data_IF_490252260474
#
_entry.id   IF_490252260474
#
_cell.length_a   1.000
_cell.length_b   1.000
_cell.length_c   1.000
_cell.angle_alpha   90.00
_cell.angle_beta   90.00
_cell.angle_gamma   90.00
#
_symmetry.space_group_name_H-M   'P 1'
#
loop_
_entity.id
_entity.type
_entity.pdbx_description
1 polymer ?
#
# COMPACT_ATOMS: atom_id res chain seq x y z
N UNK A 1 -17.84 1.39 17.21
CA UNK A 1 -16.34 0.83 17.22
C UNK A 1 -16.34 -0.23 16.51
N UNK A 2 -14.79 -0.41 15.43
CA UNK A 2 -14.87 -1.59 14.98
C UNK A 2 -13.39 -1.91 15.09
N UNK A 3 -13.13 -2.88 14.67
CA UNK A 3 -11.86 -4.13 14.84
C UNK A 3 -11.47 -4.84 13.76
N UNK A 4 -9.72 -4.64 13.58
CA UNK A 4 -9.33 -4.95 12.67
C UNK A 4 -8.22 -5.70 13.03
N UNK A 5 -7.91 -6.99 12.28
CA UNK A 5 -6.33 -7.80 12.37
C UNK A 5 -5.72 -7.67 11.66
N UNK A 6 -4.53 -7.31 12.43
CA UNK A 6 -3.43 -7.10 11.14
C UNK A 6 -2.51 -8.54 10.60
N UNK A 7 -3.08 -8.17 9.10
CA UNK A 7 -2.30 -8.92 8.36
C UNK A 7 -0.35 -9.22 8.11
N UNK A 8 -0.41 -9.61 7.17
CA UNK A 8 0.91 -9.60 7.06
C UNK A 8 1.88 -8.68 6.23
N UNK A 9 0.78 -8.30 5.69
CA UNK A 9 1.44 -6.72 5.46
C UNK A 9 1.12 -5.38 5.94
N UNK A 10 0.47 -5.75 6.98
CA UNK A 10 0.50 -4.84 8.56
C UNK A 10 2.05 -4.61 9.20
N UNK A 11 2.41 -6.09 9.00
CA UNK A 11 3.73 -6.17 9.84
C UNK A 11 4.77 -5.32 9.91
N UNK A 12 4.78 -4.72 11.06
CA UNK A 12 5.89 -3.59 11.43
C UNK A 12 5.51 -2.12 10.83
N UNK A 13 4.31 -1.87 9.99
CA UNK A 13 3.72 -0.78 10.07
C UNK A 13 3.57 0.18 11.46
N UNK A 14 3.60 1.79 11.34
CA UNK A 14 2.86 2.55 12.77
C UNK A 14 1.49 2.71 12.92
N UNK A 15 0.92 1.93 13.79
CA UNK A 15 -0.56 2.19 13.98
C UNK A 15 -0.90 3.18 13.88
N UNK A 16 -0.43 4.67 13.71
CA UNK A 16 -0.77 5.79 13.11
C UNK A 16 -1.20 5.34 11.83
N UNK A 17 -0.65 5.14 11.28
CA UNK A 17 -0.23 4.97 10.00
C UNK A 17 -1.53 3.97 9.05
N UNK A 18 -1.76 3.16 9.99
CA UNK A 18 -2.60 2.17 9.87
C UNK A 18 -4.21 2.57 10.06
N UNK A 19 -4.55 3.62 10.92
CA UNK A 19 -5.89 4.04 11.33
C UNK A 19 -5.93 5.02 9.93
N UNK A 20 -5.08 5.76 9.74
CA UNK A 20 -5.27 6.98 8.55
C UNK A 20 -5.42 6.11 7.67
N UNK A 21 -5.36 5.00 7.23
CA UNK A 21 -5.51 3.52 5.95
C UNK A 21 -7.21 3.43 6.32
N UNK A 22 -7.32 3.01 7.02
CA UNK A 22 -8.98 2.59 7.62
C UNK A 22 -9.81 3.36 8.09
N UNK A 23 -9.36 4.92 7.96
CA UNK A 23 -10.13 5.95 8.27
C UNK A 23 -10.58 6.74 6.75
N UNK A 24 -11.70 6.91 6.49
CA UNK A 24 -11.93 8.00 5.40
C UNK A 24 -11.99 9.29 6.01
N UNK A 25 -11.16 10.34 5.56
CA UNK A 25 -11.70 12.10 5.59
C UNK A 25 -11.27 12.43 7.19
N UNK A 26 -10.62 11.62 8.22
CA UNK A 26 -10.23 11.89 9.38
C UNK A 26 -9.08 12.44 9.72
N UNK A 27 -9.49 13.77 10.18
CA UNK A 27 -8.55 14.74 10.63
C UNK A 27 -7.68 14.30 11.39
N UNK A 28 -6.01 14.79 10.74
CA UNK A 28 -4.89 14.03 12.12
C UNK A 28 -5.26 14.52 13.16
N UNK A 29 -5.49 16.22 13.60
CA UNK A 29 -5.79 16.42 14.72
C UNK A 29 -6.74 15.34 15.75
N UNK A 30 -7.97 15.03 15.30
CA UNK A 30 -8.78 14.44 15.72
C UNK A 30 -8.06 12.77 15.66
N UNK A 31 -7.87 12.51 15.09
CA UNK A 31 -6.94 11.06 15.07
C UNK A 31 -5.81 10.89 16.64
N UNK A 32 -5.19 12.10 16.46
CA UNK A 32 -4.16 12.08 17.54
C UNK A 32 -5.31 12.36 18.91
N UNK A 33 -6.20 13.06 19.03
CA UNK A 33 -7.19 13.20 20.34
C UNK A 33 -7.71 11.51 20.43
N UNK A 34 -8.00 10.75 19.51
CA UNK A 34 -8.34 9.30 20.01
C UNK A 34 -7.44 8.78 20.42
N UNK A 35 -6.19 9.27 20.07
CA UNK A 35 -4.66 8.24 20.81
C UNK A 35 -4.72 8.47 22.25
N UNK A 36 -4.79 9.97 22.33
CA UNK A 36 -4.60 10.55 23.84
C UNK A 36 -6.09 10.15 24.84
N UNK A 37 -7.12 10.13 24.06
CA UNK A 37 -8.44 9.50 25.02
C UNK A 37 -8.57 7.82 24.91
N UNK A 38 -7.47 7.36 24.80
CA UNK A 38 -7.41 5.95 24.84
C UNK A 38 -8.30 4.99 24.04
N UNK A 39 -8.91 5.93 22.90
CA UNK A 39 -9.82 5.35 22.04
C UNK A 39 -9.72 4.15 20.62
N UNK A 40 -8.18 4.27 21.20
CA UNK A 40 -7.44 3.32 19.94
C UNK A 40 -6.90 1.97 21.05
N UNK A 41 -6.59 0.92 20.71
CA UNK A 41 -6.64 -0.34 21.35
C UNK A 41 -5.65 -1.29 20.61
N UNK A 42 -4.71 -1.80 21.20
CA UNK A 42 -3.87 -3.29 20.31
C UNK A 42 -4.27 -4.42 21.35
N UNK A 43 -4.48 -5.27 20.96
CA UNK A 43 -4.59 -6.37 21.85
C UNK A 43 -5.39 -6.16 23.31
N UNK A 44 -6.42 -5.31 23.25
CA UNK A 44 -6.79 -4.56 24.43
C UNK A 44 -6.26 -4.03 25.32
N UNK A 45 -5.23 -3.28 24.92
CA UNK A 45 -4.26 -2.66 25.72
C UNK A 45 -4.51 -1.31 24.70
N UNK A 46 -4.01 0.13 25.76
CA UNK A 46 -3.46 1.25 25.44
C UNK A 46 -2.49 1.38 23.96
N UNK A 47 -2.64 1.71 22.71
CA UNK A 47 -1.29 2.13 22.53
C UNK A 47 -1.44 2.75 21.63
N UNK A 48 0.38 3.71 21.48
CA UNK A 48 0.13 4.92 21.16
C UNK A 48 0.64 5.20 19.67
N UNK A 49 0.35 6.33 18.64
CA UNK A 49 0.39 6.34 17.74
C UNK A 49 1.34 5.65 16.63
N UNK A 50 2.89 5.73 17.70
CA UNK A 50 4.09 5.29 16.80
C UNK A 50 4.54 3.31 16.73
N UNK A 51 3.30 3.10 17.46
CA UNK A 51 3.27 2.10 17.85
C UNK A 51 3.62 1.00 16.79
N UNK A 52 4.40 -0.06 16.42
CA UNK A 52 4.00 -0.91 15.48
C UNK A 52 3.45 -2.66 15.71
N UNK A 53 2.70 -2.53 14.69
CA UNK A 53 2.00 -3.79 14.16
C UNK A 53 2.92 -4.94 14.17
N UNK A 54 2.47 -6.08 14.71
CA UNK A 54 2.75 -7.59 14.36
C UNK A 54 1.87 -8.14 13.63
N UNK A 55 1.72 -8.89 13.06
CA UNK A 55 1.03 -9.91 12.08
C UNK A 55 0.07 -10.56 13.18
N UNK A 56 -1.80 -10.29 13.15
CA UNK A 56 -2.02 -11.27 14.18
C UNK A 56 -2.63 -10.11 15.25
N UNK A 57 -2.01 -8.95 15.30
CA UNK A 57 -2.65 -7.97 16.27
C UNK A 57 -4.11 -7.52 16.00
N UNK A 58 -4.95 -7.56 17.15
CA UNK A 58 -6.39 -7.13 17.18
C UNK A 58 -6.45 -5.49 17.52
N UNK A 59 -6.37 -4.48 16.35
CA UNK A 59 -6.73 -3.39 16.32
C UNK A 59 -7.92 -2.96 17.10
N UNK A 60 -8.25 -2.15 17.94
CA UNK A 60 -10.13 -1.73 18.09
C UNK A 60 -10.16 -0.22 18.07
N UNK A 61 -11.18 0.01 17.40
CA UNK A 61 -11.05 2.21 17.11
C UNK A 61 -12.41 2.04 17.68
N UNK A 62 -12.46 2.84 18.33
CA UNK A 62 -13.26 3.38 19.14
C UNK A 62 -13.94 4.83 19.04
N UNK A 63 -13.88 4.94 17.31
CA UNK A 63 -14.15 6.28 16.68
C UNK A 63 -15.41 6.22 16.04
N UNK A 64 -15.93 7.46 16.02
CA UNK A 64 -17.36 7.38 14.79
C UNK A 64 -17.39 6.98 13.79
N UNK A 65 -18.69 6.19 13.29
CA UNK A 65 -18.85 5.30 12.26
C UNK A 65 -18.48 5.99 11.21
N UNK A 66 -18.70 7.40 10.96
CA UNK A 66 -18.78 8.59 10.19
C UNK A 66 -17.06 8.48 9.56
N UNK A 67 -16.46 7.75 9.95
CA UNK A 67 -15.07 7.96 9.53
C UNK A 67 -14.68 6.85 8.94
N UNK A 68 -15.15 5.63 9.38
CA UNK A 68 -14.84 4.15 8.51
C UNK A 68 -16.14 4.90 6.89
N UNK A 69 -15.46 3.90 6.12
CA UNK A 69 -15.71 4.07 4.63
C UNK A 69 -17.47 2.72 4.99
N UNK A 70 -18.62 3.26 4.58
CA UNK A 70 -20.07 2.70 4.75
C UNK A 70 -19.88 1.75 3.32
N UNK A 71 -19.62 0.68 3.02
CA UNK A 71 -20.02 -0.74 2.30
C UNK A 71 -18.82 -0.43 1.51
N UNK A 72 -18.15 -1.20 0.90
CA UNK A 72 -16.94 -1.72 0.31
C UNK A 72 -16.14 -0.68 0.30
N UNK A 73 -14.43 -1.29 -0.12
CA UNK A 73 -13.26 -0.66 -0.36
C UNK A 73 -13.44 0.42 -1.18
N UNK A 74 -13.07 1.89 -0.97
CA UNK A 74 -13.70 2.82 -1.86
C UNK A 74 -12.02 2.72 -2.38
N UNK A 75 -11.77 1.85 -3.52
CA UNK A 75 -11.16 1.96 -4.91
C UNK A 75 -11.22 3.87 -4.83
N UNK A 76 -9.89 4.21 -4.78
CA UNK A 76 -9.70 5.82 -5.25
C UNK A 76 -10.36 6.31 -6.57
N UNK A 77 -11.23 6.62 -6.55
CA UNK A 77 -12.46 6.94 -7.96
C UNK A 77 -11.50 6.42 -9.13
N UNK A 78 -12.44 5.01 -9.46
CA UNK A 78 -11.52 4.27 -10.21
C UNK A 78 -12.18 5.04 -11.89
N UNK A 79 -11.75 5.98 -12.22
CA UNK A 79 -11.95 6.04 -13.49
C UNK A 79 -11.73 4.90 -14.06
N UNK A 80 -13.46 4.20 -14.97
CA UNK A 80 -12.84 2.98 -15.74
C UNK A 80 -11.51 2.27 -16.00
N UNK A 81 -11.23 1.56 -15.95
CA UNK A 81 -9.62 0.75 -15.97
C UNK A 81 -9.82 1.25 -17.76
N UNK A 82 -8.45 2.10 -17.54
CA UNK A 82 -7.94 2.53 -19.25
C UNK A 82 -7.13 0.87 -19.02
N UNK A 83 -7.02 0.38 -20.28
CA UNK A 83 -6.51 -0.78 -20.72
C UNK A 83 -4.93 -0.25 -20.79
N UNK A 84 -4.44 -1.15 -19.59
CA UNK A 84 -3.25 -1.03 -18.68
C UNK A 84 -2.34 -1.89 -20.15
N UNK A 85 -0.97 -1.49 -20.32
CA UNK A 85 -0.32 -2.04 -21.70
C UNK A 85 0.36 -2.91 -20.87
N UNK A 86 0.36 -3.97 -21.30
CA UNK A 86 0.97 -5.54 -20.82
C UNK A 86 2.16 -5.18 -20.15
N UNK A 87 2.24 -5.79 -18.72
CA UNK A 87 4.18 -5.65 -18.00
C UNK A 87 4.76 -6.50 -18.90
N UNK A 88 6.12 -5.95 -19.25
CA UNK A 88 7.57 -7.21 -19.35
C UNK A 88 8.30 -7.28 -17.63
N UNK A 89 7.65 -8.45 -17.37
CA UNK A 89 8.32 -9.42 -16.14
C UNK A 89 9.57 -9.87 -16.93
N UNK A 90 11.14 -8.96 -16.54
CA UNK A 90 12.23 -10.03 -16.61
C UNK A 90 12.66 -10.63 -15.63
N UNK A 91 12.25 -10.30 -13.59
CA UNK A 91 12.72 -11.23 -13.19
C UNK A 91 11.33 -11.27 -12.23
N UNK A 92 11.20 -12.43 -11.61
CA UNK A 92 10.25 -12.36 -10.52
C UNK A 92 9.97 -13.72 -9.97
N UNK A 93 9.73 -13.22 -8.61
CA UNK A 93 9.80 -14.68 -7.20
C UNK A 93 8.36 -13.74 -6.35
N UNK A 94 8.69 -14.70 -5.14
CA UNK A 94 7.47 -14.42 -4.44
C UNK A 94 7.15 -13.06 -3.74
N UNK A 95 8.57 -12.23 -3.71
CA UNK A 95 8.42 -11.00 -2.97
C UNK A 95 8.97 -9.97 -3.74
N UNK A 96 8.80 -10.01 -4.92
CA UNK A 96 9.55 -8.72 -5.61
C UNK A 96 9.57 -9.39 -7.21
N UNK A 97 9.41 -8.14 -8.14
CA UNK A 97 9.72 -8.50 -9.63
C UNK A 97 10.39 -7.42 -10.10
N UNK A 98 11.61 -7.72 -10.90
CA UNK A 98 12.07 -6.70 -11.74
C UNK A 98 11.30 -6.68 -13.20
N UNK A 99 11.06 -5.29 -13.85
CA UNK A 99 10.13 -5.01 -14.97
C UNK A 99 10.83 -4.22 -15.47
N UNK A 100 10.36 -4.71 -17.44
CA UNK A 100 11.00 -3.91 -18.24
C UNK A 100 10.22 -2.26 -18.19
N UNK A 101 10.49 -1.28 -18.35
CA UNK A 101 9.90 0.10 -18.60
C UNK A 101 10.09 0.38 -19.81
N UNK A 102 9.12 0.46 -20.78
CA UNK A 102 9.49 1.11 -22.03
C UNK A 102 9.29 2.73 -22.04
N UNK A 103 9.90 3.37 -22.96
CA UNK A 103 9.93 4.88 -23.04
C UNK A 103 8.49 5.05 -23.23
N UNK A 104 8.44 6.46 -22.69
CA UNK A 104 6.58 7.29 -22.72
C UNK A 104 6.04 6.26 -21.57
N UNK A 105 6.11 5.41 -21.29
CA UNK A 105 5.51 4.34 -20.13
C UNK A 105 5.98 5.65 -18.43
N UNK A 106 4.78 5.73 -18.00
CA UNK A 106 4.94 6.80 -16.80
C UNK A 106 5.29 5.33 -15.65
N UNK A 107 6.05 5.64 -14.68
CA UNK A 107 6.03 4.59 -13.36
C UNK A 107 4.75 4.76 -12.72
N UNK A 108 4.67 5.86 -12.65
CA UNK A 108 3.29 6.13 -11.67
C UNK A 108 2.16 6.85 -12.36
N UNK A 109 0.72 6.89 -11.75
CA UNK A 109 -0.05 7.93 -12.16
C UNK A 109 0.21 9.21 -11.66
N UNK A 110 0.43 9.86 -12.92
CA UNK A 110 -0.21 11.65 -12.82
C UNK A 110 -1.57 12.40 -13.22
N UNK A 111 -1.38 13.74 -13.37
CA UNK A 111 -2.81 14.39 -13.58
C UNK A 111 -3.33 14.20 -14.76
N UNK A 112 -2.89 13.47 -15.71
CA UNK A 112 -3.39 13.41 -17.15
C UNK A 112 -4.12 11.91 -16.94
N UNK A 113 -3.95 11.12 -16.14
CA UNK A 113 -4.64 9.51 -15.82
C UNK A 113 -3.96 9.23 -16.78
N UNK A 114 -2.70 9.06 -17.65
CA UNK A 114 -2.15 8.21 -18.50
C UNK A 114 -1.85 6.80 -18.52
N UNK A 115 -1.61 5.90 -18.65
CA UNK A 115 -1.35 4.60 -18.36
C UNK A 115 -0.05 4.60 -17.98
N UNK A 116 0.46 4.19 -16.59
CA UNK A 116 1.50 3.76 -15.42
C UNK A 116 2.08 2.13 -15.53
N UNK A 117 3.27 2.02 -15.30
CA UNK A 117 3.69 0.83 -15.16
C UNK A 117 3.26 0.25 -13.71
N UNK A 118 2.84 0.90 -12.38
CA UNK A 118 2.48 0.99 -11.66
C UNK A 118 1.12 -0.05 -11.18
N UNK A 119 -0.19 0.36 -11.98
CA UNK A 119 -1.04 0.45 -12.14
C UNK A 119 -1.29 -1.31 -13.08
N UNK A 120 -0.32 -1.65 -14.11
CA UNK A 120 -0.18 -2.12 -15.29
C UNK A 120 0.37 -3.52 -14.55
N UNK A 121 1.23 -3.26 -13.29
CA UNK A 121 1.91 -4.22 -12.42
C UNK A 121 0.94 -4.69 -11.96
N UNK A 122 0.14 -3.84 -10.77
CA UNK A 122 -1.09 -4.36 -9.68
C UNK A 122 -2.36 -5.18 -10.53
N UNK A 123 -2.49 -4.33 -12.10
CA UNK A 123 -3.64 -5.40 -12.69
C UNK A 123 -2.88 -7.19 -13.05
N UNK A 124 -1.52 -6.74 -13.32
CA UNK A 124 -1.02 -8.22 -13.58
C UNK A 124 -0.97 -9.21 -12.85
N UNK A 125 -0.57 -8.56 -11.33
CA UNK A 125 -0.88 -9.60 -9.98
C UNK A 125 -2.22 -10.16 -9.28
N UNK A 126 -3.37 -9.11 -10.12
CA UNK A 126 -4.39 -9.06 -9.87
C UNK A 126 -4.99 -10.78 -10.52
N UNK A 127 -4.59 -10.28 -11.99
CA UNK A 127 -4.79 -11.32 -12.93
C UNK A 127 -4.45 -12.89 -12.81
N UNK A 128 -2.97 -12.85 -11.79
CA UNK A 128 -2.40 -13.92 -11.33
C UNK A 128 -3.11 -14.88 -10.30
N UNK A 129 -3.88 -13.75 -9.56
CA UNK A 129 -4.72 -13.93 -7.97
C UNK A 129 -3.83 -13.70 -6.83
N UNK A 130 -2.20 -13.16 -7.16
CA UNK A 130 -1.73 -13.04 -6.10
C UNK A 130 -1.64 -11.68 -5.13
N UNK A 131 -2.25 -10.54 -5.83
CA UNK A 131 -3.25 -9.34 -5.39
C UNK A 131 -4.53 -9.22 -5.61
N UNK A 132 -5.12 -9.25 -4.35
CA UNK A 132 -6.62 -8.51 -4.17
C UNK A 132 -6.81 -7.45 -3.59
N UNK A 133 -7.28 -6.21 -4.60
CA UNK A 133 -7.42 -4.97 -4.04
C UNK A 133 -8.44 -4.77 -3.41
N UNK A 134 -9.55 -5.98 -2.78
CA UNK A 134 -10.61 -6.03 -1.83
C UNK A 134 -10.16 -6.28 -0.39
N UNK A 135 -9.68 -7.68 -0.80
CA UNK A 135 -9.27 -7.85 0.30
C UNK A 135 -7.98 -7.24 0.88
N UNK A 136 -6.56 -6.74 0.43
CA UNK A 136 -6.30 -6.22 1.04
C UNK A 136 -6.46 -4.65 1.31
N UNK A 137 -6.28 -4.02 3.05
CA UNK A 137 -6.47 -3.36 3.66
C UNK A 137 -5.82 -2.12 3.37
N UNK A 138 -4.47 -2.20 3.26
CA UNK A 138 -3.76 -0.94 2.91
C UNK A 138 -2.61 -0.98 2.08
N UNK A 139 -2.02 -2.33 1.57
CA UNK A 139 -0.77 -2.51 0.98
C UNK A 139 -1.44 -2.45 -0.79
N UNK A 140 -0.43 -1.93 -1.64
CA UNK A 140 -0.70 -2.22 -2.90
C UNK A 140 0.64 -2.12 -3.37
N UNK A 141 0.85 -3.05 -4.97
CA UNK A 141 1.84 -3.44 -5.38
C UNK A 141 2.64 -1.82 -5.48
N UNK A 142 4.10 -1.96 -5.42
CA UNK A 142 4.81 -0.91 -5.20
C UNK A 142 5.67 -1.08 -6.15
N UNK A 143 6.52 0.03 -6.96
CA UNK A 143 7.76 0.26 -7.14
C UNK A 143 8.74 1.19 -6.39
N UNK A 144 9.90 0.19 -6.27
CA UNK A 144 10.80 0.93 -5.35
C UNK A 144 11.78 1.94 -6.44
N UNK A 145 12.27 1.89 -7.24
CA UNK A 145 12.43 3.13 -7.79
C UNK A 145 12.05 3.59 -9.14
N UNK A 146 12.29 4.80 -9.59
CA UNK A 146 11.52 5.51 -10.71
C UNK A 146 12.56 5.45 -11.69
N UNK A 147 11.99 5.86 -13.16
CA UNK A 147 12.93 6.17 -13.91
C UNK A 147 11.90 6.76 -14.78
N UNK A 148 12.18 8.46 -15.87
CA UNK A 148 11.51 8.98 -16.38
C UNK A 148 10.26 8.73 -17.24
N UNK A 149 9.71 9.34 -17.52
CA UNK A 149 8.70 9.07 -18.64
C UNK A 149 9.47 9.10 -20.10
N UNK A 150 10.60 9.16 -20.32
CA UNK A 150 11.18 9.59 -21.71
C UNK A 150 12.22 7.78 -21.69
N UNK A 151 12.51 7.66 -20.74
CA UNK A 151 13.64 6.41 -19.81
C UNK A 151 13.07 5.29 -20.25
N UNK A 152 14.06 4.47 -20.85
CA UNK A 152 13.41 3.01 -20.81
C UNK A 152 14.56 2.09 -19.74
N UNK A 153 14.27 1.31 -19.08
CA UNK A 153 15.09 0.33 -18.09
C UNK A 153 14.23 -0.30 -17.30
N UNK A 154 15.01 -1.07 -16.42
CA UNK A 154 14.55 -2.00 -15.18
C UNK A 154 14.20 -1.38 -14.35
N UNK A 155 12.83 -1.36 -13.59
CA UNK A 155 12.31 -0.93 -12.54
C UNK A 155 11.94 -2.05 -11.48
N UNK A 156 12.57 -2.45 -10.37
CA UNK A 156 12.11 -2.72 -9.18
C UNK A 156 10.70 -2.76 -8.32
N UNK A 157 10.03 -3.38 -8.60
CA UNK A 157 8.68 -3.41 -8.09
C UNK A 157 8.39 -5.31 -7.19
N UNK A 158 7.80 -4.52 -5.76
CA UNK A 158 7.45 -4.92 -4.69
C UNK A 158 6.08 -6.14 -4.55
N UNK A 159 5.77 -7.14 -3.88
CA UNK A 159 4.98 -7.50 -3.81
C UNK A 159 4.15 -7.56 -2.93
N UNK A 160 4.71 -7.32 -1.63
CA UNK A 160 4.72 -7.49 -0.49
C UNK A 160 5.09 -6.23 0.46
N UNK A 161 4.25 -5.45 1.71
CA UNK A 161 5.04 -4.22 2.14
C UNK A 161 6.34 -4.68 2.94
N UNK A 162 6.89 -6.10 3.36
CA UNK A 162 7.74 -6.24 3.68
C UNK A 162 8.97 -6.21 2.78
N UNK A 163 8.54 -6.36 1.36
CA UNK A 163 9.83 -6.70 -0.16
C UNK A 163 9.90 -4.90 -0.35
N UNK A 164 9.01 -3.99 0.15
CA UNK A 164 9.37 -2.76 -0.32
C UNK A 164 10.16 -2.18 0.30
N UNK A 165 9.50 -2.50 2.21
CA UNK A 165 10.68 -1.84 2.76
C UNK A 165 12.45 -2.16 2.74
N UNK A 166 12.55 -4.06 2.18
CA UNK A 166 13.72 -4.54 2.61
C UNK A 166 14.53 -3.77 1.89
N UNK A 167 13.91 -4.44 0.32
CA UNK A 167 13.94 -3.57 -1.29
C UNK A 167 14.95 -1.58 -1.51
N UNK A 168 13.58 -0.97 -0.48
CA UNK A 168 13.72 0.52 -0.38
C UNK A 168 15.03 0.55 0.78
N UNK A 169 15.73 -0.43 1.44
CA UNK A 169 16.55 -0.47 2.37
C UNK A 169 17.94 -0.43 1.69
N UNK A 170 17.67 -1.55 1.11
CA UNK A 170 18.77 -1.60 0.12
C UNK A 170 19.43 -1.11 -0.77
N UNK A 171 18.27 0.03 -1.49
CA UNK A 171 18.35 0.70 -2.66
C UNK A 171 18.98 2.01 -2.19
N UNK A 172 18.85 2.09 -0.82
CA UNK A 172 18.90 3.84 -0.27
C UNK A 172 20.52 3.34 0.43
N UNK A 173 20.71 2.06 0.89
CA UNK A 173 22.22 1.59 1.26
C UNK A 173 23.64 1.13 0.31
N UNK A 174 22.59 1.81 -1.16
CA UNK A 174 23.36 1.22 -1.95
C UNK A 174 24.29 -0.27 -2.55
N UNK A 175 23.85 -0.91 -1.89
CA UNK A 175 23.80 -2.33 -1.62
C UNK A 175 23.29 -3.41 -3.33
N UNK A 176 22.98 -2.56 -4.22
CA UNK A 176 23.01 -3.24 -5.46
C UNK A 176 23.98 -2.44 -6.33
N UNK A 177 24.64 -3.61 -6.49
CA UNK A 177 25.83 -3.84 -7.64
C UNK A 177 25.41 -4.35 -8.78
#
# INVERSE_FOLDING_TARGET
MKSFTAGPNENGVRLSRFVEGVTKDMPRSMMYKAFRNKRIKVNGKRAEPDTRLSAGDLIELYINDEFFPVGKPTAKTAKPPRRQPPVTVVYEDENFAVLYKPAHLLCHSDRTGDANLVDAFAAYLEAKGEYDPHAEKRFAPALCNRLDRGTEGLVLAAKSYAALRDLNAIIRDDMMK
#
